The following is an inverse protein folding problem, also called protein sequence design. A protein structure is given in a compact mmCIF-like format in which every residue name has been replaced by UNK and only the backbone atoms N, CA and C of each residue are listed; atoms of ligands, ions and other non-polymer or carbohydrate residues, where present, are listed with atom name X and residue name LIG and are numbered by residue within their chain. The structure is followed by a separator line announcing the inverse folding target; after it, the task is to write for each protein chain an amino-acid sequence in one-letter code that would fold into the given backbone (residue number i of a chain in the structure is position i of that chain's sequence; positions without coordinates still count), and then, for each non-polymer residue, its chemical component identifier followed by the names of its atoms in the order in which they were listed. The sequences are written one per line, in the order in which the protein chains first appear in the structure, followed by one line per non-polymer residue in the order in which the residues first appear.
data_IF_390890191647
#
_entry.id   IF_390890191647
#
_cell.length_a   1.000
_cell.length_b   1.000
_cell.length_c   1.000
_cell.angle_alpha   90.00
_cell.angle_beta   90.00
_cell.angle_gamma   90.00
#
_symmetry.space_group_name_H-M   'P 1'
#
loop_
_entity.id
_entity.type
_entity.pdbx_description
1 polymer ?
#
# COMPACT_ATOMS: atom_id res chain seq x y z
N UNK A 1 -9.10 2.21 20.61
CA UNK A 1 -10.40 2.31 19.70
C UNK A 1 -10.65 3.93 19.06
N UNK A 2 -10.86 4.77 19.72
CA UNK A 2 -10.90 6.27 19.15
C UNK A 2 -9.93 6.70 18.96
N UNK A 3 -9.06 6.51 20.20
CA UNK A 3 -7.64 7.08 19.95
C UNK A 3 -7.37 6.61 18.82
N UNK A 4 -7.05 5.57 18.36
CA UNK A 4 -6.41 4.59 17.13
C UNK A 4 -7.29 5.42 16.04
N UNK A 5 -8.18 5.36 16.06
CA UNK A 5 -8.82 6.22 14.85
C UNK A 5 -8.58 7.42 14.72
N UNK A 6 -8.38 8.44 15.63
CA UNK A 6 -7.88 9.84 15.65
C UNK A 6 -6.60 9.62 14.92
N UNK A 7 -5.68 9.01 15.38
CA UNK A 7 -4.40 9.02 15.14
C UNK A 7 -4.03 8.15 13.53
N UNK A 8 -4.41 7.37 13.46
CA UNK A 8 -4.53 7.05 11.69
C UNK A 8 -5.19 8.10 11.12
N UNK A 9 -6.04 8.34 11.30
CA UNK A 9 -6.89 9.41 10.53
C UNK A 9 -5.61 11.27 10.71
N UNK A 10 -5.29 11.02 11.50
CA UNK A 10 -3.95 12.20 11.28
C UNK A 10 -3.09 12.06 10.40
N UNK A 11 -2.37 10.52 10.79
CA UNK A 11 -1.60 10.58 9.62
C UNK A 11 -1.80 10.16 8.29
N UNK A 12 -2.70 9.61 7.76
CA UNK A 12 -2.77 9.58 6.90
C UNK A 12 -3.64 11.09 6.08
N UNK A 13 -4.43 11.84 6.84
CA UNK A 13 -4.54 12.98 6.03
C UNK A 13 -3.30 13.98 5.83
N UNK A 14 -1.91 13.79 6.85
CA UNK A 14 -1.07 14.26 7.04
C UNK A 14 -0.40 13.83 5.58
N UNK A 15 -0.23 12.87 4.94
CA UNK A 15 0.34 12.31 3.72
C UNK A 15 -0.68 12.57 2.50
N UNK A 16 -1.87 12.34 2.20
CA UNK A 16 -2.97 12.46 1.25
C UNK A 16 -3.20 13.82 1.35
N UNK A 17 -2.95 14.78 2.28
CA UNK A 17 -2.97 16.49 1.79
C UNK A 17 -2.30 17.17 1.12
N UNK A 18 -0.98 16.89 1.33
CA UNK A 18 0.18 17.84 0.80
C UNK A 18 0.00 17.25 -1.16
N UNK A 19 -0.41 16.22 -1.13
CA UNK A 19 -0.07 15.41 -2.19
C UNK A 19 -1.43 16.08 -3.08
N UNK A 20 -2.88 16.04 -2.56
CA UNK A 20 -3.91 16.65 -2.73
C UNK A 20 -3.80 17.83 -3.42
N UNK A 21 -3.20 18.87 -2.37
CA UNK A 21 -2.76 19.91 -2.67
C UNK A 21 -1.78 20.53 -4.04
N UNK A 22 -0.56 19.56 -4.31
CA UNK A 22 -0.08 19.57 -4.88
C UNK A 22 -0.07 19.37 -6.60
N UNK A 23 -1.89 18.22 -6.20
CA UNK A 23 -2.05 18.19 -7.26
C UNK A 23 -2.96 18.99 -8.01
N UNK A 24 -3.80 19.57 -7.35
CA UNK A 24 -5.03 20.80 -7.39
C UNK A 24 -4.19 22.15 -8.19
N UNK A 25 -3.13 22.17 -7.43
CA UNK A 25 -2.05 23.47 -7.90
C UNK A 25 -1.92 23.15 -9.38
N UNK A 26 -1.39 21.95 -9.60
CA UNK A 26 -0.71 21.47 -10.95
C UNK A 26 -2.14 21.55 -11.90
N UNK A 27 -3.01 20.89 -11.67
CA UNK A 27 -4.55 21.21 -12.47
C UNK A 27 -4.55 22.43 -12.67
N UNK A 28 -5.02 23.49 -11.97
CA UNK A 28 -5.52 24.61 -12.02
C UNK A 28 -3.97 25.32 -12.58
N UNK A 29 -2.38 25.61 -12.83
CA UNK A 29 -2.25 26.20 -13.25
C UNK A 29 -1.97 25.27 -14.82
N UNK A 30 -1.66 24.44 -15.28
CA UNK A 30 -1.49 23.56 -16.11
C UNK A 30 -2.16 22.82 -16.92
N UNK A 31 -3.80 23.22 -16.84
CA UNK A 31 -4.71 22.33 -17.78
C UNK A 31 -5.93 23.50 -17.61
N UNK A 32 -5.60 23.39 -18.97
CA UNK A 32 -6.40 25.23 -19.78
C UNK A 32 -7.96 24.63 -19.48
N UNK A 33 -8.85 23.83 -19.34
CA UNK A 33 -9.98 23.31 -19.16
C UNK A 33 -10.46 22.93 -17.66
N UNK A 34 -9.75 23.12 -17.39
CA UNK A 34 -9.91 22.60 -15.51
C UNK A 34 -11.33 23.08 -15.11
N UNK A 35 -12.28 22.57 -15.34
CA UNK A 35 -13.60 23.35 -14.45
C UNK A 35 -13.73 22.72 -12.82
N UNK A 36 -14.02 23.81 -12.47
CA UNK A 36 -14.53 23.85 -10.61
C UNK A 36 -15.25 22.55 -10.30
N UNK A 37 -15.96 22.05 -11.16
CA UNK A 37 -16.66 20.50 -10.72
C UNK A 37 -15.24 19.22 -10.96
N UNK A 38 -14.34 19.24 -12.27
CA UNK A 38 -13.33 18.42 -11.64
C UNK A 38 -12.60 18.59 -10.46
N UNK A 39 -12.25 19.77 -10.10
CA UNK A 39 -11.53 20.02 -8.69
C UNK A 39 -12.49 19.52 -7.72
N UNK A 40 -13.81 19.80 -7.66
CA UNK A 40 -14.69 19.51 -6.36
C UNK A 40 -14.51 17.61 -6.37
N UNK A 41 -14.52 17.18 -7.72
CA UNK A 41 -14.34 15.64 -7.98
C UNK A 41 -13.56 15.12 -6.96
N UNK A 42 -12.47 16.08 -7.84
CA UNK A 42 -11.12 15.27 -6.98
C UNK A 42 -10.96 15.41 -5.30
N UNK A 43 -11.07 16.62 -5.20
CA UNK A 43 -11.30 17.13 -3.31
C UNK A 43 -11.95 15.68 -2.47
N UNK A 44 -13.44 15.74 -3.36
CA UNK A 44 -14.35 14.72 -2.41
C UNK A 44 -13.90 13.17 -2.80
N UNK A 45 -13.11 12.67 -4.04
CA UNK A 45 -12.39 11.53 -3.77
C UNK A 45 -11.61 11.56 -2.94
N UNK A 46 -10.66 12.37 -2.91
CA UNK A 46 -9.26 12.27 -2.05
C UNK A 46 -9.57 12.25 -0.21
N UNK A 47 -10.75 12.81 -0.14
CA UNK A 47 -11.85 12.89 1.40
C UNK A 47 -12.26 11.40 1.67
N UNK A 48 -12.62 10.90 0.37
CA UNK A 48 -13.07 9.25 0.35
C UNK A 48 -12.03 8.56 0.93
N UNK A 49 -10.79 8.56 -0.16
CA UNK A 49 -9.36 7.87 -0.08
C UNK A 49 -9.16 8.10 1.34
N UNK A 50 -8.65 9.14 2.44
CA UNK A 50 -8.42 9.63 3.77
C UNK A 50 -9.55 8.48 4.37
N UNK A 51 -10.67 8.22 4.37
CA UNK A 51 -11.98 8.23 5.22
C UNK A 51 -11.36 6.33 5.16
N UNK A 52 -11.71 5.93 3.82
CA UNK A 52 -11.53 4.58 3.60
C UNK A 52 -9.98 3.97 3.65
N UNK A 53 -8.78 4.56 3.47
CA UNK A 53 -7.44 4.43 4.09
C UNK A 53 -7.86 3.89 5.75
N UNK A 54 -8.29 5.09 6.50
CA UNK A 54 -7.91 5.19 7.90
C UNK A 54 -8.85 4.09 8.36
N UNK A 55 -10.02 3.63 7.77
CA UNK A 55 -10.54 2.66 8.42
C UNK A 55 -10.26 1.19 8.02
N UNK A 56 -9.67 0.94 6.70
CA UNK A 56 -8.90 -0.05 6.16
C UNK A 56 -7.74 -0.28 7.61
N UNK A 57 -7.10 0.27 7.73
CA UNK A 57 -6.09 0.51 8.84
C UNK A 57 -6.42 0.17 10.22
N UNK A 58 -7.32 0.67 10.48
CA UNK A 58 -7.69 0.42 11.75
C UNK A 58 -8.17 -0.86 12.27
N UNK A 59 -9.17 -1.57 11.19
CA UNK A 59 -9.06 -3.09 10.27
C UNK A 59 -7.89 -3.43 10.76
N UNK A 60 -7.09 -3.58 9.90
CA UNK A 60 -6.11 -4.52 10.09
C UNK A 60 -5.34 -3.63 11.46
N UNK A 61 -5.12 -3.08 11.55
CA UNK A 61 -4.42 -3.28 13.41
C UNK A 61 -4.99 -3.73 14.39
N UNK A 62 -6.44 -3.58 14.50
CA UNK A 62 -7.35 -4.21 15.61
C UNK A 62 -7.66 -5.64 15.07
N UNK A 63 -7.47 -6.61 13.66
CA UNK A 63 -7.75 -7.72 13.24
C UNK A 63 -6.38 -8.57 12.86
N UNK A 64 -5.92 -8.24 11.34
CA UNK A 64 -4.88 -9.02 10.88
C UNK A 64 -3.56 -8.72 11.66
N UNK A 65 -3.31 -7.78 12.33
CA UNK A 65 -1.72 -7.59 12.88
C UNK A 65 -1.72 -8.65 13.99
N UNK A 66 -2.74 -8.69 14.96
CA UNK A 66 -2.83 -9.47 16.05
C UNK A 66 -2.54 -11.16 16.16
N UNK A 67 -3.45 -11.78 14.54
CA UNK A 67 -3.16 -12.38 14.07
C UNK A 67 -1.79 -13.01 13.84
N UNK A 68 -1.27 -12.27 12.80
CA UNK A 68 0.28 -12.12 12.52
C UNK A 68 0.79 -12.50 13.41
N UNK A 69 1.11 -11.71 14.89
CA UNK A 69 1.99 -11.65 15.78
C UNK A 69 1.71 -12.30 16.70
N UNK A 70 0.81 -13.09 16.87
CA UNK A 70 0.21 -14.65 17.17
C UNK A 70 0.94 -16.21 16.61
N UNK A 71 0.44 -15.49 15.43
CA UNK A 71 1.27 -17.00 14.13
C UNK A 71 3.08 -16.67 14.86
N UNK A 72 3.51 -15.43 14.73
CA UNK A 72 4.80 -15.26 14.28
C UNK A 72 5.55 -15.65 16.09
N UNK A 73 4.82 -15.77 16.91
CA UNK A 73 5.46 -15.89 18.15
C UNK A 73 5.10 -17.24 18.62
N UNK A 74 4.04 -18.26 18.37
CA UNK A 74 4.17 -19.67 18.17
C UNK A 74 5.12 -20.44 17.76
N UNK A 75 5.42 -19.92 16.26
CA UNK A 75 6.41 -20.42 15.23
C UNK A 75 7.67 -20.07 15.86
N UNK A 76 8.12 -18.59 17.12
CA UNK A 76 9.32 -19.13 17.40
C UNK A 76 9.46 -19.51 18.55
N UNK A 77 8.31 -20.06 19.10
CA UNK A 77 8.08 -20.92 20.27
C UNK A 77 8.75 -22.47 19.85
N UNK A 78 8.20 -22.77 18.56
CA UNK A 78 8.91 -23.92 18.53
C UNK A 78 10.44 -24.52 18.50
N UNK A 79 10.88 -23.49 18.41
CA UNK A 79 12.30 -23.75 18.81
C UNK A 79 13.32 -23.93 17.27
N UNK A 80 12.95 -24.67 16.29
CA UNK A 80 13.34 -25.00 15.25
C UNK A 80 13.89 -24.00 14.33
N UNK A 81 14.51 -23.73 14.17
CA UNK A 81 15.51 -22.67 13.58
C UNK A 81 15.33 -22.56 11.52
N UNK A 82 15.22 -24.11 11.27
CA UNK A 82 14.57 -24.57 10.03
C UNK A 82 13.03 -24.28 9.82
N UNK A 83 12.35 -24.21 10.70
CA UNK A 83 11.17 -24.09 10.52
C UNK A 83 10.45 -22.68 10.60
N UNK A 84 11.37 -21.77 10.84
CA UNK A 84 11.36 -20.51 11.44
C UNK A 84 11.55 -20.08 10.09
N UNK A 85 13.11 -20.07 9.59
CA UNK A 85 13.52 -19.61 8.26
C UNK A 85 12.65 -20.24 6.91
N UNK A 86 11.97 -21.40 7.03
CA UNK A 86 11.04 -21.63 6.11
C UNK A 86 9.59 -20.83 6.02
N UNK A 87 9.30 -20.36 6.89
CA UNK A 87 8.26 -19.97 7.29
C UNK A 87 8.29 -17.93 6.78
N UNK A 88 9.22 -17.65 7.76
CA UNK A 88 10.01 -16.26 7.06
C UNK A 88 10.34 -16.20 5.63
N UNK A 89 10.83 -17.85 4.83
CA UNK A 89 10.68 -17.18 3.35
C UNK A 89 9.28 -17.05 2.82
N UNK A 90 8.50 -17.93 3.00
CA UNK A 90 7.23 -18.28 3.06
C UNK A 90 6.39 -16.98 2.95
N UNK A 91 6.68 -16.63 3.60
CA UNK A 91 5.79 -14.96 4.48
C UNK A 91 6.17 -13.93 3.72
N UNK A 92 7.42 -13.87 3.33
CA UNK A 92 8.27 -13.03 2.61
C UNK A 92 8.15 -13.16 1.14
N UNK A 93 8.35 -14.19 0.49
CA UNK A 93 7.80 -14.61 -0.87
C UNK A 93 6.62 -14.64 -1.28
N UNK A 94 5.56 -14.82 -0.23
CA UNK A 94 4.46 -14.12 -0.91
C UNK A 94 3.59 -12.39 -0.68
N UNK A 95 4.21 -12.35 0.10
CA UNK A 95 4.35 -10.75 0.49
C UNK A 95 4.95 -10.15 -1.01
N UNK A 96 6.28 -10.28 -1.59
CA UNK A 96 6.85 -10.06 -2.61
C UNK A 96 5.83 -10.46 -3.72
N UNK A 97 5.25 -11.51 -3.87
CA UNK A 97 4.77 -11.82 -5.14
C UNK A 97 3.38 -10.76 -5.11
N UNK A 98 2.71 -10.72 -4.11
CA UNK A 98 1.44 -10.02 -3.41
C UNK A 98 1.60 -8.51 -3.93
N UNK A 99 2.69 -7.84 -4.14
CA UNK A 99 3.17 -6.85 -3.77
C UNK A 99 3.07 -6.43 -5.33
N UNK A 100 1.46 -4.99 -5.83
CA UNK A 100 1.99 -4.27 -6.49
C UNK A 100 2.50 -3.99 -7.69
N UNK A 101 4.04 -3.06 -6.80
CA UNK A 101 4.97 -2.36 -7.02
C UNK A 101 5.89 -3.12 -7.55
N UNK A 102 6.25 -4.43 -7.89
CA UNK A 102 7.10 -5.15 -7.89
C UNK A 102 6.58 -5.70 -8.91
N UNK A 103 5.18 -5.85 -9.00
CA UNK A 103 4.68 -6.34 -10.99
C UNK A 103 4.57 -5.38 -11.54
N UNK A 104 4.41 -4.23 -11.73
CA UNK A 104 4.74 -3.22 -12.42
C UNK A 104 6.26 -2.97 -12.78
N UNK A 105 6.83 -2.63 -11.94
CA UNK A 105 8.19 -3.17 -12.20
C UNK A 105 8.55 -4.09 -13.20
N UNK A 106 8.35 -5.32 -12.76
CA UNK A 106 8.89 -5.95 -13.80
C UNK A 106 8.19 -6.21 -15.15
N UNK A 107 6.87 -5.20 -15.21
CA UNK A 107 6.35 -5.23 -16.84
C UNK A 107 7.00 -4.27 -17.50
N UNK A 108 7.66 -3.17 -16.86
CA UNK A 108 8.58 -2.08 -16.76
C UNK A 108 9.89 -2.59 -17.43
N UNK A 109 10.37 -3.61 -16.56
CA UNK A 109 11.72 -4.21 -17.19
C UNK A 109 11.84 -5.01 -18.80
N UNK A 110 10.58 -5.54 -18.35
CA UNK A 110 10.40 -6.76 -19.62
C UNK A 110 9.45 -6.00 -20.97
N UNK A 111 9.15 -4.67 -20.70
CA UNK A 111 8.84 -3.57 -21.92
C UNK A 111 9.92 -3.26 -22.57
N UNK A 112 11.09 -3.08 -21.60
CA UNK A 112 12.52 -2.11 -22.07
C UNK A 112 13.07 -3.13 -22.73
N UNK A 113 13.70 -4.51 -22.27
CA UNK A 113 14.55 -4.93 -22.67
C UNK A 113 13.97 -6.50 -23.84
N UNK A 114 13.09 -5.66 -24.41
CA UNK A 114 12.85 -6.31 -24.99
C UNK A 114 12.16 -7.80 -25.97
N UNK A 115 11.34 -8.54 -24.55
CA UNK A 115 10.86 -9.88 -24.23
C UNK A 115 12.32 -10.49 -23.99
N UNK A 116 13.39 -10.15 -23.71
CA UNK A 116 14.50 -11.32 -23.88
C UNK A 116 14.47 -11.60 -22.43
N UNK A 117 13.84 -11.30 -21.20
CA UNK A 117 13.56 -11.35 -19.66
C UNK A 117 12.45 -10.97 -19.47
N UNK A 118 11.84 -12.45 -19.00
CA UNK A 118 10.44 -12.75 -18.57
C UNK A 118 10.09 -12.21 -17.29
N UNK A 119 9.30 -11.43 -17.38
CA UNK A 119 7.99 -11.07 -16.03
C UNK A 119 7.93 -11.84 -15.43
N UNK A 120 7.94 -12.75 -15.10
CA UNK A 120 7.57 -14.35 -14.21
C UNK A 120 8.73 -14.77 -13.30
N UNK A 121 9.79 -14.67 -14.02
CA UNK A 121 11.25 -15.15 -13.48
C UNK A 121 11.89 -13.89 -12.56
N UNK A 122 11.06 -12.58 -12.60
CA UNK A 122 11.35 -11.47 -12.04
C UNK A 122 10.86 -11.44 -10.71
N UNK A 123 9.66 -12.01 -10.30
CA UNK A 123 8.71 -12.08 -9.48
C UNK A 123 8.69 -13.42 -8.88
N UNK A 124 8.91 -14.11 -8.98
CA UNK A 124 9.26 -15.46 -8.70
C UNK A 124 10.94 -15.92 -8.20
#
# INVERSE_FOLDING_TARGET
MLSDFKTQLFEISRAIIPITVIILIIHFLFIPDFSLSHAFQFTMGSLMVILGITLFLVGVNLGLIPIGNAIGSETVRSGSIPVILLIAFLFGFFATVAEPDVRVLANMIESVAGNSIDRLGLIL
#
